data_IF_597531242414
#
_entry.id   IF_597531242414
#
_cell.length_a   1.000
_cell.length_b   1.000
_cell.length_c   1.000
_cell.angle_alpha   90.00
_cell.angle_beta   90.00
_cell.angle_gamma   90.00
#
_symmetry.space_group_name_H-M   'P 1'
#
loop_
_entity.id
_entity.type
_entity.pdbx_description
1 polymer ?
#
# COMPACT_ATOMS: atom_id res chain seq x y z
N UNK A 1 -2.65 9.48 17.74
CA UNK A 1 -2.85 8.35 17.55
C UNK A 1 -3.49 7.82 15.76
N UNK A 2 -3.25 7.49 15.45
CA UNK A 2 -4.13 6.70 13.66
C UNK A 2 -4.84 5.80 14.13
N UNK A 3 -5.99 5.98 13.46
CA UNK A 3 -6.80 5.13 13.70
C UNK A 3 -7.79 4.73 12.01
N UNK A 4 -8.57 4.05 12.11
CA UNK A 4 -9.87 3.66 11.63
C UNK A 4 -11.31 3.55 12.24
N UNK A 5 -12.33 4.11 11.36
CA UNK A 5 -13.20 4.31 11.70
C UNK A 5 -14.31 3.70 10.50
N UNK A 6 -15.48 2.99 11.19
CA UNK A 6 -16.53 2.41 9.74
C UNK A 6 -17.84 2.71 10.68
N UNK A 7 -18.80 3.24 9.68
CA UNK A 7 -19.95 3.61 10.09
C UNK A 7 -21.06 3.57 8.90
N UNK A 8 -22.00 3.35 9.31
CA UNK A 8 -23.20 3.71 8.00
C UNK A 8 -24.34 4.21 8.68
N UNK A 9 -25.01 4.80 7.37
CA UNK A 9 -26.21 5.65 7.68
C UNK A 9 -27.11 5.45 6.38
N UNK A 10 -28.18 6.49 6.49
CA UNK A 10 -29.92 6.73 5.86
C UNK A 10 -30.18 4.95 5.91
N UNK A 11 -30.49 4.62 7.18
CA UNK A 11 -31.06 2.99 7.19
C UNK A 11 -30.34 1.93 6.76
N UNK A 12 -28.76 1.76 6.87
CA UNK A 12 -27.83 1.53 6.23
C UNK A 12 -27.29 1.65 4.87
N UNK A 13 -27.84 2.48 4.09
CA UNK A 13 -28.11 3.17 2.39
C UNK A 13 -26.68 3.74 2.19
N UNK A 14 -25.77 4.57 3.26
CA UNK A 14 -24.19 4.12 3.22
C UNK A 14 -23.59 4.25 4.10
N UNK A 15 -22.58 3.75 3.39
CA UNK A 15 -21.38 3.50 3.97
C UNK A 15 -19.93 4.39 4.20
N UNK A 16 -19.49 4.41 5.38
CA UNK A 16 -18.40 5.29 5.77
C UNK A 16 -17.31 4.44 6.15
N UNK A 17 -16.13 4.63 5.80
CA UNK A 17 -14.99 3.90 5.89
C UNK A 17 -13.80 5.28 6.01
N UNK A 18 -13.37 5.97 7.09
CA UNK A 18 -12.73 6.89 7.24
C UNK A 18 -11.28 6.70 8.33
N UNK A 19 -10.09 7.03 7.67
CA UNK A 19 -8.68 6.34 8.55
C UNK A 19 -7.96 7.91 8.89
N UNK A 20 -7.21 8.04 9.88
CA UNK A 20 -6.04 9.07 10.33
C UNK A 20 -5.36 8.30 10.32
N UNK A 21 -4.31 8.95 9.28
CA UNK A 21 -3.45 7.92 9.07
C UNK A 21 -1.53 8.87 9.17
N UNK A 22 -2.30 10.04 9.85
CA UNK A 22 -0.88 10.85 10.15
C UNK A 22 -0.11 10.37 10.84
N UNK A 23 0.34 10.07 12.02
CA UNK A 23 1.66 8.89 12.83
C UNK A 23 1.63 7.84 11.49
N UNK A 24 1.09 7.00 10.69
CA UNK A 24 1.54 5.71 10.22
C UNK A 24 2.32 6.59 8.75
N UNK A 25 1.92 8.02 8.26
CA UNK A 25 2.32 8.08 7.43
C UNK A 25 3.43 8.93 7.32
N UNK A 26 3.81 9.57 8.61
CA UNK A 26 4.99 10.14 9.16
C UNK A 26 5.83 9.11 9.70
N UNK A 27 6.05 8.14 10.37
CA UNK A 27 6.73 6.76 10.05
C UNK A 27 7.47 6.46 8.81
N UNK A 28 6.54 6.52 7.45
CA UNK A 28 6.53 5.94 6.33
C UNK A 28 7.42 6.90 5.46
N UNK A 29 7.05 8.44 5.54
CA UNK A 29 7.90 9.19 4.98
C UNK A 29 9.49 9.24 5.56
N UNK A 30 9.78 9.36 7.08
CA UNK A 30 10.65 9.19 7.63
C UNK A 30 11.61 8.02 7.43
N UNK A 31 11.18 7.13 7.17
CA UNK A 31 11.37 5.57 6.74
C UNK A 31 12.47 5.53 5.58
N UNK A 32 11.35 6.31 4.52
CA UNK A 32 12.02 6.02 3.73
C UNK A 32 12.65 7.31 2.61
N UNK A 33 12.74 8.36 3.79
CA UNK A 33 13.78 9.19 3.40
C UNK A 33 12.94 10.59 2.65
N UNK A 34 11.77 10.09 2.38
CA UNK A 34 10.87 11.08 0.77
C UNK A 34 10.85 12.29 1.14
N UNK A 35 11.38 13.08 0.00
CA UNK A 35 10.60 14.50 -0.62
C UNK A 35 8.87 14.98 0.00
N UNK A 36 8.45 15.85 -0.42
CA UNK A 36 7.43 16.61 0.28
C UNK A 36 6.51 15.77 -1.08
N UNK A 37 6.38 16.12 -2.58
CA UNK A 37 5.49 15.44 -2.95
C UNK A 37 5.56 13.57 -3.16
N UNK A 38 7.10 12.99 -3.04
CA UNK A 38 7.07 11.87 -2.91
C UNK A 38 6.12 11.18 -1.77
N UNK A 39 6.25 11.77 -0.80
CA UNK A 39 6.25 11.56 0.31
C UNK A 39 4.22 11.46 0.39
N UNK A 40 3.78 12.52 -0.04
CA UNK A 40 2.05 12.95 -0.02
C UNK A 40 1.84 11.71 -0.67
N UNK A 41 2.76 11.29 -2.44
CA UNK A 41 1.74 9.85 -2.94
C UNK A 41 1.88 8.82 -2.54
N UNK A 42 3.12 8.71 -1.57
CA UNK A 42 3.31 7.51 -0.63
C UNK A 42 1.78 7.51 0.76
N UNK A 43 2.35 8.58 0.95
CA UNK A 43 0.67 8.87 2.26
C UNK A 43 -0.53 8.59 1.76
N UNK A 44 -1.22 8.97 0.38
CA UNK A 44 -2.23 8.87 -0.28
C UNK A 44 -2.58 7.31 -0.33
N UNK A 45 -1.14 6.70 -0.86
CA UNK A 45 -1.64 4.69 -1.65
C UNK A 45 -1.66 4.60 -0.21
N UNK A 46 -0.97 4.52 0.82
CA UNK A 46 -0.90 3.92 2.17
C UNK A 46 -2.22 3.81 2.86
N UNK A 47 -2.76 5.31 2.70
CA UNK A 47 -4.28 5.50 3.18
C UNK A 47 -4.89 4.89 1.95
N UNK A 48 -5.19 5.10 1.28
CA UNK A 48 -6.12 4.11 -0.31
C UNK A 48 -6.15 2.72 0.12
N UNK A 49 -4.75 2.39 0.18
CA UNK A 49 -4.80 0.77 0.45
C UNK A 49 -5.69 0.22 1.78
N UNK A 50 -5.51 1.05 2.84
CA UNK A 50 -6.03 0.34 4.14
C UNK A 50 -7.42 0.95 3.97
N UNK A 51 -8.10 1.86 3.27
CA UNK A 51 -9.76 2.32 2.98
C UNK A 51 -10.17 1.26 2.36
N UNK A 52 -9.28 0.94 1.04
CA UNK A 52 -9.74 -0.38 0.15
C UNK A 52 -9.77 -1.70 0.86
N UNK A 53 -9.05 -1.76 1.77
CA UNK A 53 -9.02 -3.44 3.03
C UNK A 53 -10.18 -3.24 3.18
N UNK A 54 -10.99 -2.23 3.71
CA UNK A 54 -11.87 -2.48 4.52
C UNK A 54 -12.99 -2.33 3.70
N UNK A 55 -13.43 -2.16 2.49
CA UNK A 55 -14.32 -1.56 1.40
C UNK A 55 -14.46 -3.19 1.13
N UNK A 56 -12.92 -3.70 0.08
CA UNK A 56 -13.12 -4.56 -0.47
C UNK A 56 -12.73 -6.72 0.37
N UNK A 57 -12.26 -6.50 1.24
CA UNK A 57 -11.94 -7.58 2.12
C UNK A 57 -12.65 -8.65 2.92
N UNK A 58 -13.11 -9.83 3.36
CA UNK A 58 -14.13 -10.27 3.81
C UNK A 58 -13.26 -10.83 4.96
N UNK A 59 -12.31 -11.76 4.60
CA UNK A 59 -11.46 -12.58 5.75
C UNK A 59 -10.38 -11.87 5.87
N UNK A 60 -10.37 -11.82 7.60
CA UNK A 60 -9.24 -11.47 8.25
C UNK A 60 -7.83 -11.12 8.06
N UNK A 61 -7.38 -12.58 7.07
CA UNK A 61 -5.63 -12.25 6.64
C UNK A 61 -5.63 -12.30 5.17
N UNK A 62 -6.96 -11.75 4.90
CA UNK A 62 -6.46 -11.29 4.03
C UNK A 62 -6.09 -9.61 3.60
N UNK A 63 -4.94 -9.45 2.57
CA UNK A 63 -4.88 -8.23 2.01
C UNK A 63 -4.95 -7.74 0.25
N UNK A 64 -5.27 -6.80 0.55
CA UNK A 64 -5.23 -5.72 -0.59
C UNK A 64 -3.79 -4.65 -0.50
N UNK A 65 -3.12 -5.11 -2.27
CA UNK A 65 -2.15 -4.23 -2.63
C UNK A 65 -2.72 -3.33 -3.37
N UNK A 66 -2.31 -2.52 -3.09
CA UNK A 66 -2.89 -0.85 -3.69
C UNK A 66 -1.62 -0.88 -5.37
N UNK A 67 -1.59 -0.48 -6.24
CA UNK A 67 -0.15 -0.29 -6.82
C UNK A 67 -0.95 1.16 -7.88
N UNK A 68 0.40 1.92 -8.12
CA UNK A 68 0.14 3.13 -9.11
C UNK A 68 1.37 3.22 -9.81
N UNK A 69 1.13 3.17 -11.76
CA UNK A 69 2.72 2.84 -11.81
C UNK A 69 2.18 3.98 -13.11
N UNK A 70 2.55 4.85 -13.11
CA UNK A 70 2.38 5.75 -14.38
C UNK A 70 4.12 6.52 -15.37
N UNK A 71 3.86 7.63 -15.76
CA UNK A 71 5.06 7.88 -16.57
C UNK A 71 6.09 8.83 -16.30
N UNK A 72 5.30 9.35 -14.87
CA UNK A 72 5.69 10.50 -13.68
C UNK A 72 6.89 10.51 -13.03
N UNK A 73 8.04 10.91 -12.61
CA UNK A 73 9.52 11.25 -11.88
C UNK A 73 9.78 10.16 -10.46
N UNK A 74 8.24 9.95 -10.38
CA UNK A 74 7.90 8.74 -9.10
C UNK A 74 8.12 7.48 -9.01
N UNK A 75 8.28 7.36 -10.30
CA UNK A 75 8.24 5.85 -11.19
C UNK A 75 7.30 4.67 -10.74
N UNK A 76 6.62 5.23 -9.67
CA UNK A 76 5.41 4.01 -9.43
C UNK A 76 5.45 4.07 -7.30
N UNK A 77 4.12 3.79 -7.33
CA UNK A 77 4.05 3.86 -5.37
C UNK A 77 3.45 1.90 -5.63
N UNK A 78 3.05 1.99 -4.44
CA UNK A 78 2.58 0.67 -3.99
C UNK A 78 2.48 0.35 -2.07
N UNK A 79 1.37 0.26 -2.32
CA UNK A 79 0.86 -0.19 -0.48
C UNK A 79 0.45 -1.47 -0.37
N UNK A 80 0.18 -1.96 0.91
CA UNK A 80 -0.26 -3.38 1.10
C UNK A 80 -0.82 -3.53 2.89
N UNK A 81 -2.17 -3.50 2.79
CA UNK A 81 -2.78 -3.47 4.00
C UNK A 81 -4.06 -4.45 4.38
N UNK A 82 -3.64 -4.41 5.48
CA UNK A 82 -4.63 -5.53 5.93
C UNK A 82 -5.94 -4.85 6.72
N UNK A 83 -6.96 -5.59 6.97
CA UNK A 83 -7.96 -5.35 8.24
C UNK A 83 -7.53 -5.32 9.89
N UNK A 84 -6.30 -5.94 9.82
CA UNK A 84 -5.64 -5.45 11.47
C UNK A 84 -5.08 -4.20 11.68
N UNK A 85 -5.22 -3.47 10.71
CA UNK A 85 -5.02 -2.49 10.62
C UNK A 85 -3.10 -1.88 10.58
N UNK A 86 -2.60 -3.15 10.00
CA UNK A 86 -1.31 -2.93 9.35
C UNK A 86 -1.54 -2.38 8.10
N UNK A 87 -0.35 -1.45 7.95
CA UNK A 87 -0.08 -0.65 6.35
C UNK A 87 1.28 -0.96 5.94
N UNK A 88 2.28 -1.51 4.92
CA UNK A 88 3.31 -0.81 4.36
C UNK A 88 3.36 -0.26 3.05
N UNK A 89 4.41 0.10 2.79
CA UNK A 89 4.56 0.73 1.34
C UNK A 89 5.36 1.40 0.84
N UNK A 90 5.99 2.10 0.12
CA UNK A 90 7.01 2.74 -0.73
C UNK A 90 7.01 3.07 -1.94
N UNK A 91 8.00 3.93 -2.16
CA UNK A 91 8.01 4.58 -4.02
C UNK A 91 9.13 3.82 -4.57
N UNK A 92 9.08 4.05 -6.32
CA UNK A 92 10.10 3.73 -6.57
C UNK A 92 11.44 4.79 -6.43
N UNK A 93 11.18 6.27 -6.87
CA UNK A 93 11.85 7.62 -6.26
C UNK A 93 11.65 8.21 -5.17
N UNK A 94 12.19 7.79 -3.63
CA UNK A 94 11.47 8.47 -2.78
C UNK A 94 12.19 10.36 -2.73
N UNK A 95 13.39 10.61 -3.98
CA UNK A 95 13.62 11.79 -4.29
C UNK A 95 12.95 12.49 -4.76
N UNK A 96 11.85 11.67 -5.88
CA UNK A 96 10.90 12.81 -6.76
C UNK A 96 10.63 14.00 -5.79
N UNK A 97 10.97 15.02 -6.54
CA UNK A 97 10.24 16.66 -6.32
C UNK A 97 10.05 16.94 -7.27
N UNK A 98 8.72 17.76 -7.59
CA UNK A 98 8.08 18.78 -8.05
C UNK A 98 8.14 20.51 -7.80
N UNK A 99 7.97 21.31 -8.60
CA UNK A 99 7.63 22.34 -8.11
C UNK A 99 6.32 22.34 -7.44
N UNK A 100 5.57 23.29 -6.70
CA UNK A 100 4.16 23.41 -6.39
C UNK A 100 3.68 23.84 -7.58
N UNK A 101 2.37 23.16 -7.78
CA UNK A 101 1.26 23.49 -8.59
C UNK A 101 0.65 25.14 -8.09
N UNK A 102 -0.06 25.75 -9.71
CA UNK A 102 -0.37 27.16 -9.28
C UNK A 102 -1.19 27.25 -8.00
N UNK A 103 -1.59 26.12 -7.48
CA UNK A 103 -3.06 26.77 -6.67
C UNK A 103 -2.01 26.09 -5.53
N UNK A 104 -0.76 26.23 -5.58
CA UNK A 104 0.23 26.19 -3.99
C UNK A 104 0.23 24.82 -3.23
N UNK A 105 -0.12 23.74 -4.16
CA UNK A 105 -0.26 22.44 -3.43
C UNK A 105 0.93 21.39 -3.92
N UNK A 106 1.15 20.80 -3.56
CA UNK A 106 2.52 19.45 -4.03
C UNK A 106 1.79 18.74 -5.16
N UNK A 107 2.95 18.76 -6.21
CA UNK A 107 2.60 18.11 -7.64
C UNK A 107 2.00 16.66 -7.69
N UNK A 108 1.04 16.24 -6.81
CA UNK A 108 1.00 13.99 -6.79
C UNK A 108 1.11 14.04 -8.22
N UNK A 109 -0.25 14.45 -8.71
CA UNK A 109 -0.47 13.96 -9.89
C UNK A 109 0.35 14.04 -11.41
N UNK A 110 1.48 15.08 -11.30
CA UNK A 110 2.69 15.07 -11.93
C UNK A 110 3.83 14.32 -11.67
N UNK A 111 3.93 14.30 -10.17
CA UNK A 111 5.12 13.11 -10.00
C UNK A 111 4.67 12.15 -10.21
N UNK A 112 3.56 11.28 -10.05
CA UNK A 112 2.88 9.91 -10.32
C UNK A 112 2.95 9.90 -11.98
N UNK A 113 2.44 10.30 -12.53
CA UNK A 113 1.73 10.75 -14.11
C UNK A 113 1.06 10.40 -14.27
N UNK A 114 -0.14 10.36 -15.39
CA UNK A 114 -1.26 9.94 -16.07
C UNK A 114 -1.15 8.90 -16.84
N UNK A 115 -0.54 8.54 -17.48
CA UNK A 115 -0.19 7.50 -18.49
C UNK A 115 0.37 6.87 -17.92
N UNK A 116 -0.87 5.94 -17.40
CA UNK A 116 -0.22 4.14 -16.94
C UNK A 116 -1.53 3.57 -15.88
N UNK A 117 -0.67 2.67 -15.05
CA UNK A 117 -1.89 1.91 -14.50
C UNK A 117 -2.28 2.07 -13.03
N UNK A 118 -3.46 1.83 -12.86
CA UNK A 118 -3.43 1.60 -11.33
C UNK A 118 -4.25 0.06 -11.23
N UNK A 119 -3.29 -0.46 -10.25
CA UNK A 119 -3.79 -2.39 -9.96
C UNK A 119 -4.19 -2.19 -8.17
N UNK A 120 -5.24 -3.12 -8.11
CA UNK A 120 -5.53 -3.43 -7.04
C UNK A 120 -5.61 -5.23 -7.07
N UNK A 121 -4.53 -5.42 -6.24
CA UNK A 121 -4.42 -6.93 -5.88
C UNK A 121 -4.86 -7.52 -4.36
N UNK A 122 -5.99 -8.43 -4.67
CA UNK A 122 -6.62 -9.03 -3.26
C UNK A 122 -6.07 -10.12 -3.03
N UNK A 123 -4.92 -11.04 -2.11
CA UNK A 123 -4.57 -11.51 -1.61
C UNK A 123 -4.90 -12.50 -0.40
N UNK A 124 -5.34 -13.71 -0.62
CA UNK A 124 -5.94 -14.38 0.13
C UNK A 124 -4.47 -15.05 1.14
N UNK A 125 -4.28 -15.11 2.50
CA UNK A 125 -3.16 -15.66 2.95
C UNK A 125 -3.58 -16.61 3.74
N UNK A 126 -3.10 -17.98 4.10
CA UNK A 126 -1.84 -18.42 3.13
C UNK A 126 -1.55 -18.96 2.32
N UNK A 127 -3.30 -19.13 1.14
CA UNK A 127 -3.58 -20.12 0.36
C UNK A 127 -4.35 -19.29 -0.04
N UNK A 128 -4.34 -19.80 -1.77
CA UNK A 128 -5.00 -18.56 -2.79
C UNK A 128 -4.23 -18.23 -3.92
N UNK A 129 -4.82 -18.36 -4.99
CA UNK A 129 -4.22 -17.37 -5.92
C UNK A 129 -4.87 -16.17 -5.83
N UNK A 130 -3.67 -14.46 -5.99
CA UNK A 130 -4.33 -13.62 -6.00
C UNK A 130 -5.11 -13.40 -6.87
N UNK A 131 -6.02 -12.24 -6.63
CA UNK A 131 -7.30 -12.09 -7.12
C UNK A 131 -7.09 -10.63 -7.61
N UNK A 132 -6.25 -9.74 -8.81
CA UNK A 132 -6.56 -8.57 -9.29
C UNK A 132 -7.05 -7.80 -10.48
N UNK A 133 -7.57 -7.00 -10.09
CA UNK A 133 -7.94 -6.17 -11.58
C UNK A 133 -6.86 -4.52 -11.74
N UNK A 134 -7.08 -4.22 -12.87
CA UNK A 134 -6.57 -2.76 -13.45
C UNK A 134 -7.43 -2.34 -14.17
N UNK A 135 -7.01 -1.00 -14.28
CA UNK A 135 -7.70 0.37 -15.25
C UNK A 135 -6.17 1.46 -15.11
N UNK A 136 -6.97 2.21 -16.57
CA UNK A 136 -5.80 3.42 -16.62
C UNK A 136 -5.69 4.18 -15.53
N UNK A 137 -4.68 4.74 -15.23
CA UNK A 137 -4.99 5.74 -14.44
C UNK A 137 -5.60 7.01 -15.11
N UNK A 138 -6.14 7.98 -14.26
CA UNK A 138 -6.99 9.49 -14.96
C UNK A 138 -6.35 10.38 -14.41
N UNK A 139 -5.70 10.10 -13.39
CA UNK A 139 -5.05 11.66 -12.99
C UNK A 139 -3.49 12.11 -12.42
N UNK A 140 -3.58 10.21 -11.18
CA UNK A 140 -2.01 9.78 -11.04
C UNK A 140 -2.42 11.12 -9.22
N UNK A 141 -3.37 11.32 -8.94
CA UNK A 141 -3.62 12.15 -7.45
C UNK A 141 -3.79 11.29 -6.71
N UNK A 142 -3.94 9.72 -7.06
CA UNK A 142 -4.56 8.70 -5.96
C UNK A 142 -6.41 8.43 -5.70
N UNK A 143 -6.73 9.59 -5.33
CA UNK A 143 -8.67 9.75 -5.03
C UNK A 143 -9.12 9.41 -6.28
N UNK A 144 -9.25 10.29 -6.87
CA UNK A 144 -9.50 10.23 -8.34
C UNK A 144 -9.51 8.48 -8.91
N UNK A 145 -8.04 8.67 -8.91
CA UNK A 145 -7.95 7.02 -9.74
C UNK A 145 -8.12 5.79 -8.87
N UNK A 146 -8.63 5.97 -7.48
CA UNK A 146 -9.48 4.87 -6.35
C UNK A 146 -10.35 4.98 -6.92
N UNK A 147 -11.39 5.72 -7.11
CA UNK A 147 -12.67 6.62 -7.08
C UNK A 147 -13.22 6.01 -8.65
N UNK A 148 -12.31 5.98 -9.40
CA UNK A 148 -12.65 5.85 -11.03
C UNK A 148 -12.45 4.06 -10.95
N UNK A 149 -11.11 3.70 -10.39
CA UNK A 149 -11.18 1.93 -10.01
C UNK A 149 -11.91 1.67 -9.30
N UNK A 150 -13.26 1.70 -8.54
CA UNK A 150 -14.26 1.51 -7.62
C UNK A 150 -15.67 1.65 -8.87
N UNK A 151 -15.77 2.75 -9.15
CA UNK A 151 -16.66 2.75 -10.08
C UNK A 151 -16.71 1.54 -11.47
N UNK A 152 -15.81 1.38 -12.22
CA UNK A 152 -15.33 0.58 -13.89
C UNK A 152 -15.18 -0.74 -13.17
N UNK A 153 -14.43 -1.33 -11.94
CA UNK A 153 -13.75 -2.73 -11.69
C UNK A 153 -14.86 -2.90 -10.76
N UNK A 154 -15.07 -2.67 -9.60
CA UNK A 154 -15.36 -3.17 -8.45
C UNK A 154 -17.61 -2.42 -8.75
N UNK A 155 -17.61 -1.56 -9.64
CA UNK A 155 -19.42 -1.26 -9.36
C UNK A 155 -19.51 -0.43 -8.25
N UNK A 156 -19.19 -0.20 -7.62
CA UNK A 156 -19.32 1.08 -6.40
C UNK A 156 -18.83 2.40 -6.77
N UNK A 157 -19.93 3.13 -7.05
CA UNK A 157 -20.11 4.51 -6.92
C UNK A 157 -19.75 5.06 -5.50
N UNK A 158 -18.52 5.61 -5.30
CA UNK A 158 -17.63 6.20 -4.32
C UNK A 158 -17.23 7.41 -4.29
N UNK A 159 -17.21 7.95 -3.13
CA UNK A 159 -16.40 9.43 -3.11
C UNK A 159 -15.25 9.14 -2.05
N UNK A 160 -13.94 9.66 -2.88
CA UNK A 160 -12.80 9.10 -2.51
C UNK A 160 -12.20 9.98 -1.97
N UNK A 161 -11.89 10.89 -0.88
CA UNK A 161 -11.21 11.59 -0.20
C UNK A 161 -9.54 11.04 0.16
N UNK A 162 -8.65 11.72 0.17
CA UNK A 162 -7.19 11.39 0.70
C UNK A 162 -6.71 13.05 1.02
N UNK A 163 -5.75 12.98 1.57
CA UNK A 163 -4.98 14.30 1.77
C UNK A 163 -3.46 13.96 2.84
N UNK A 164 -2.51 14.36 2.53
CA UNK A 164 -1.27 14.22 3.18
C UNK A 164 -1.44 15.92 3.22
N UNK A 165 -1.00 16.62 4.54
CA UNK A 165 -0.60 17.65 4.58
C UNK A 165 1.19 17.83 5.52
N UNK A 166 1.71 19.09 4.55
CA UNK A 166 2.91 18.84 5.34
C UNK A 166 3.24 20.13 6.25
N UNK A 167 3.56 20.23 7.30
CA UNK A 167 3.60 21.13 8.58
C UNK A 167 5.40 22.03 8.09
N UNK A 168 5.35 23.22 8.59
CA UNK A 168 6.74 23.43 9.21
C UNK A 168 7.82 22.52 9.29
N UNK A 169 8.89 22.68 8.62
CA UNK A 169 9.95 21.95 8.73
C UNK A 169 9.94 20.11 7.80
N UNK A 170 9.17 20.51 6.83
CA UNK A 170 9.23 19.00 6.01
C UNK A 170 8.83 17.99 6.55
N UNK A 171 7.51 18.01 7.77
CA UNK A 171 7.38 16.76 7.95
C UNK A 171 5.91 16.52 7.38
N UNK A 172 5.06 15.57 7.38
CA UNK A 172 3.56 14.99 7.43
C UNK A 172 3.12 15.33 9.27
N UNK A 173 2.27 16.33 8.69
CA UNK A 173 1.53 17.18 9.93
C UNK A 173 -0.09 16.42 9.78
N UNK A 174 -0.68 15.95 8.96
CA UNK A 174 -2.33 15.00 9.18
C UNK A 174 -1.79 14.53 7.82
N UNK A 175 -2.48 13.59 7.82
CA UNK A 175 -2.49 12.21 6.76
C UNK A 175 -4.15 11.40 7.03
N UNK A 176 -5.12 11.43 6.01
CA UNK A 176 -5.87 10.62 6.63
C UNK A 176 -7.05 10.53 4.81
N UNK A 177 -8.02 9.95 5.25
CA UNK A 177 -8.95 9.90 3.80
C UNK A 177 -10.17 9.26 4.54
N UNK A 178 -10.89 9.14 3.46
CA UNK A 178 -12.73 8.85 3.47
C UNK A 178 -12.42 8.31 2.14
N UNK A 179 -13.74 7.06 2.70
CA UNK A 179 -14.74 6.52 1.40
C UNK A 179 -16.02 6.34 1.44
N UNK A 180 -16.85 7.04 0.79
CA UNK A 180 -18.33 6.96 1.15
C UNK A 180 -18.74 6.28 -0.08
N UNK A 181 -19.94 5.61 0.49
CA UNK A 181 -20.36 4.69 -0.79
C UNK A 181 -21.94 4.97 -0.83
N UNK A 182 -22.88 5.03 -1.98
CA UNK A 182 -23.86 4.77 -1.44
C UNK A 182 -24.63 3.72 -2.12
N UNK A 183 -24.86 2.25 -1.60
CA UNK A 183 -25.16 1.31 -1.21
C UNK A 183 -26.36 1.80 -2.27
N UNK A 184 -27.28 0.48 -2.95
CA UNK A 184 -28.42 0.60 -3.61
C UNK A 184 -29.56 0.27 -2.70
N UNK A 185 -30.50 1.33 -3.31
CA UNK A 185 -31.90 1.23 -2.93
C UNK A 185 -31.99 2.67 -1.62
N UNK A 186 -30.50 3.68 -1.61
CA UNK A 186 -30.20 4.40 -1.15
C UNK A 186 -31.06 5.71 -1.34
N UNK A 187 -32.22 6.17 -0.56
CA UNK A 187 -33.14 7.66 -1.38
C UNK A 187 -32.36 8.99 -2.13
N UNK A 188 -33.24 9.83 -3.39
CA UNK A 188 -32.23 9.85 -3.70
C UNK A 188 -32.25 11.28 -3.82
N UNK A 189 -32.33 11.31 -2.34
CA UNK A 189 -32.41 13.07 -1.77
C UNK A 189 -30.65 12.75 -0.56
N UNK A 190 -30.12 11.41 -0.68
CA UNK A 190 -29.25 11.45 0.12
C UNK A 190 -28.25 11.39 -0.34
N UNK A 191 -27.88 11.53 -2.04
CA UNK A 191 -27.18 11.25 -2.74
C UNK A 191 -25.99 12.74 -2.94
N UNK A 192 -27.30 13.79 -3.53
CA UNK A 192 -27.29 15.05 -3.46
C UNK A 192 -27.03 15.80 -2.18
N UNK A 193 -27.36 15.02 -1.11
CA UNK A 193 -26.81 15.69 0.03
C UNK A 193 -25.53 15.36 0.41
N UNK A 194 -25.10 14.49 0.25
CA UNK A 194 -23.61 13.96 0.98
C UNK A 194 -22.88 14.87 -0.53
N UNK A 195 -22.94 15.04 -1.62
CA UNK A 195 -22.29 15.40 -2.32
C UNK A 195 -22.07 16.91 -2.17
N UNK A 196 -22.79 18.04 -1.05
CA UNK A 196 -23.37 18.98 -0.80
C UNK A 196 -22.30 18.95 0.53
N UNK A 197 -22.37 18.18 1.07
CA UNK A 197 -21.55 17.65 2.36
C UNK A 197 -19.62 17.88 2.04
N UNK A 198 -19.44 17.18 0.94
CA UNK A 198 -18.15 16.94 0.70
C UNK A 198 -17.74 17.87 0.02
N UNK A 199 -18.92 18.63 -0.34
CA UNK A 199 -18.49 19.80 -1.10
C UNK A 199 -18.19 20.93 0.00
N UNK A 200 -18.69 20.76 1.15
CA UNK A 200 -18.75 21.51 2.04
C UNK A 200 -17.55 21.78 3.15
N UNK A 201 -17.28 20.43 3.19
CA UNK A 201 -15.83 20.06 3.97
C UNK A 201 -14.77 20.55 3.45
N UNK A 202 -14.53 21.17 1.75
CA UNK A 202 -13.28 21.32 1.32
C UNK A 202 -12.19 20.31 1.59
N UNK A 203 -11.13 20.98 1.35
CA UNK A 203 -9.91 19.78 1.63
C UNK A 203 -9.97 19.11 3.00
N UNK A 204 -9.71 17.78 3.07
CA UNK A 204 -9.86 16.90 3.82
C UNK A 204 -8.80 17.34 5.27
N UNK A 205 -7.73 17.46 4.65
CA UNK A 205 -6.11 18.04 5.81
C UNK A 205 -6.51 19.22 6.43
N UNK A 206 -6.88 20.22 5.53
CA UNK A 206 -8.01 21.44 6.53
C UNK A 206 -8.47 21.20 7.04
N UNK A 207 -9.53 20.61 7.43
CA UNK A 207 -11.03 20.30 7.94
C UNK A 207 -10.24 19.48 9.01
N UNK A 208 -9.34 18.63 8.85
CA UNK A 208 -8.53 17.61 9.89
C UNK A 208 -7.96 18.79 10.65
N UNK A 209 -7.70 19.92 10.50
CA UNK A 209 -7.07 21.15 11.16
C UNK A 209 -7.45 21.49 12.26
N UNK A 210 -9.27 21.46 11.99
CA UNK A 210 -10.25 21.74 12.61
C UNK A 210 -10.86 21.06 14.05
N UNK A 211 -11.04 19.50 13.40
CA UNK A 211 -11.60 18.66 14.10
C UNK A 211 -11.24 17.23 14.32
N UNK A 212 -10.97 16.14 15.32
CA UNK A 212 -10.86 14.94 14.98
C UNK A 212 -11.75 14.47 13.17
N UNK A 213 -11.17 13.40 12.87
CA UNK A 213 -11.30 13.12 11.44
C UNK A 213 -13.18 12.09 12.06
N UNK A 214 -12.94 11.37 13.40
CA UNK A 214 -14.45 11.35 14.04
C UNK A 214 -15.76 11.79 13.76
N UNK A 215 -15.28 13.42 14.27
CA UNK A 215 -16.28 14.65 14.36
C UNK A 215 -16.61 14.90 12.77
N UNK A 216 -15.86 15.53 12.21
CA UNK A 216 -15.67 15.51 10.62
C UNK A 216 -16.41 15.04 10.04
N UNK A 217 -16.19 13.64 10.04
CA UNK A 217 -17.56 12.16 9.54
C UNK A 217 -19.13 12.45 10.04
N UNK A 218 -19.25 12.38 11.54
CA UNK A 218 -20.39 12.70 12.01
C UNK A 218 -21.53 14.46 11.20
N UNK A 219 -20.39 15.09 11.92
CA UNK A 219 -20.56 16.48 12.14
C UNK A 219 -20.86 17.07 10.49
N UNK A 220 -20.17 17.00 9.85
CA UNK A 220 -19.58 17.61 8.26
C UNK A 220 -20.20 16.43 7.07
N UNK A 221 -19.49 15.40 7.12
CA UNK A 221 -19.85 14.78 6.20
C UNK A 221 -21.08 13.90 5.66
N UNK A 222 -21.81 13.84 7.58
CA UNK A 222 -22.81 12.95 7.37
C UNK A 222 -23.79 14.20 7.70
N UNK A 223 -23.93 15.24 7.74
CA UNK A 223 -24.78 16.25 7.85
C UNK A 223 -25.89 15.81 7.82
N UNK A 224 -27.12 15.65 8.71
CA UNK A 224 -27.96 15.51 8.30
C UNK A 224 -28.57 13.97 7.48
N UNK A 225 -27.54 13.22 8.05
CA UNK A 225 -28.16 11.94 7.51
C UNK A 225 -27.70 10.75 8.82
N UNK A 226 -29.06 10.53 9.26
CA UNK A 226 -28.54 9.43 10.53
C UNK A 226 -27.04 8.34 10.38
N UNK A 227 -26.03 8.94 11.39
CA UNK A 227 -25.07 7.73 10.97
C UNK A 227 -24.82 7.23 12.72
N UNK A 228 -24.59 5.99 12.79
CA UNK A 228 -24.10 5.34 13.47
C UNK A 228 -22.57 4.59 13.31
N UNK A 229 -21.58 4.60 14.24
CA UNK A 229 -20.17 4.15 13.91
C UNK A 229 -20.33 2.38 14.47
N UNK A 230 -20.12 2.06 13.77
CA UNK A 230 -19.81 0.51 13.74
C UNK A 230 -18.46 -0.06 14.35
N UNK A 231 -17.56 0.74 14.48
CA UNK A 231 -15.89 0.17 15.10
C UNK A 231 -15.99 1.75 16.22
N UNK A 232 -16.34 1.20 17.78
CA UNK A 232 -15.82 1.80 18.72
C UNK A 232 -15.71 0.94 19.96
N UNK A 233 -14.67 0.69 20.36
CA UNK A 233 -13.40 1.71 19.66
C UNK A 233 -12.63 2.00 18.67
N UNK A 234 -12.19 2.76 17.98
CA UNK A 234 -11.75 2.97 16.63
C UNK A 234 -10.50 1.70 16.70
N UNK A 235 -10.60 1.26 15.61
CA UNK A 235 -9.85 0.54 15.23
C UNK A 235 -8.11 1.32 15.40
N UNK A 236 -7.05 0.53 16.10
CA UNK A 236 -6.00 1.27 15.69
C UNK A 236 -5.39 1.07 14.33
N UNK A 237 -4.83 1.62 13.87
CA UNK A 237 -3.60 1.46 12.56
C UNK A 237 -1.81 1.83 12.52
N UNK A 238 -1.27 1.40 12.25
CA UNK A 238 0.34 1.59 12.06
C UNK A 238 0.88 1.12 10.57
N UNK A 239 2.40 1.55 10.96
CA UNK A 239 2.86 1.28 9.77
C UNK A 239 3.70 -0.30 9.79
N UNK A 240 3.53 -1.33 9.12
CA UNK A 240 4.31 -2.07 10.27
C UNK A 240 4.98 -3.31 8.51
N UNK A 241 6.39 -3.75 8.76
CA UNK A 241 6.74 -4.30 7.85
C UNK A 241 6.61 -5.82 8.44
N UNK A 242 6.79 -7.06 7.50
CA UNK A 242 6.88 -8.14 7.80
C UNK A 242 8.10 -9.13 7.48
N UNK A 243 8.90 -7.92 7.48
CA UNK A 243 10.38 -8.20 7.01
C UNK A 243 11.20 -9.12 8.16
N UNK A 244 12.18 -9.81 8.67
CA UNK A 244 12.75 -10.24 9.47
C UNK A 244 14.35 -10.89 8.55
N UNK A 245 15.05 -11.15 9.77
CA UNK A 245 16.32 -11.56 9.84
C UNK A 245 16.85 -12.67 8.90
N UNK A 246 15.38 -14.10 9.51
CA UNK A 246 15.25 -15.06 8.38
C UNK A 246 14.86 -14.84 7.04
N UNK A 247 14.08 -13.82 6.83
CA UNK A 247 13.87 -13.65 5.32
C UNK A 247 14.60 -13.11 4.74
N UNK A 248 15.83 -12.49 5.38
CA UNK A 248 16.70 -11.53 4.91
C UNK A 248 17.92 -12.21 4.17
N UNK A 249 17.88 -13.59 5.32
CA UNK A 249 18.47 -14.60 4.83
C UNK A 249 18.17 -15.33 3.63
N UNK A 250 16.95 -15.69 3.96
CA UNK A 250 16.57 -16.24 3.07
C UNK A 250 16.56 -15.84 1.62
N UNK A 251 16.36 -14.86 1.44
CA UNK A 251 16.72 -13.63 0.08
C UNK A 251 18.17 -14.38 -0.68
N UNK A 252 19.16 -13.97 0.22
CA UNK A 252 20.45 -14.76 -0.03
C UNK A 252 20.48 -16.01 -0.85
N UNK A 253 19.32 -16.48 -0.54
CA UNK A 253 19.21 -17.92 -1.55
C UNK A 253 19.31 -18.37 -2.74
N UNK A 254 18.52 -16.88 -3.42
CA UNK A 254 18.48 -17.25 -4.91
C UNK A 254 20.18 -16.45 -5.73
N UNK A 255 20.98 -16.20 -4.98
CA UNK A 255 22.74 -16.24 -4.79
C UNK A 255 23.19 -17.38 -5.15
N UNK A 256 23.91 -17.85 -6.32
CA UNK A 256 24.97 -19.05 -6.30
C UNK A 256 25.88 -19.03 -5.02
N UNK A 257 26.02 -20.50 -4.56
CA UNK A 257 27.18 -20.72 -3.07
C UNK A 257 28.51 -19.61 -3.48
N UNK A 258 28.72 -19.32 -4.97
CA UNK A 258 30.15 -19.12 -5.09
C UNK A 258 29.66 -17.06 -5.35
N UNK A 259 28.72 -16.66 -5.28
CA UNK A 259 28.45 -15.37 -5.05
C UNK A 259 28.52 -15.01 -3.79
N UNK A 260 27.76 -16.17 -3.23
CA UNK A 260 27.67 -15.72 -1.77
C UNK A 260 29.21 -15.76 -0.78
N UNK A 261 30.19 -16.42 -1.20
CA UNK A 261 31.41 -16.42 -0.67
C UNK A 261 31.70 -15.11 -1.26
N UNK A 262 31.99 -14.80 -2.51
CA UNK A 262 32.61 -13.34 -2.88
C UNK A 262 32.04 -12.81 -1.47
N UNK A 263 30.93 -12.48 -1.18
CA UNK A 263 29.94 -11.21 -0.28
C UNK A 263 31.10 -11.35 0.62
N UNK A 264 30.96 -12.70 1.45
CA UNK A 264 32.30 -12.89 2.36
C UNK A 264 33.66 -12.12 2.72
N UNK A 265 34.19 -12.95 1.26
CA UNK A 265 35.59 -12.71 1.42
C UNK A 265 35.51 -11.60 0.92
N UNK A 266 34.59 -10.47 0.37
CA UNK A 266 35.26 -9.49 -0.22
C UNK A 266 35.03 -8.12 0.53
N UNK A 267 33.70 -8.24 1.16
CA UNK A 267 32.63 -6.99 2.05
C UNK A 267 32.74 -7.93 3.60
N UNK A 268 33.33 -8.87 3.60
CA UNK A 268 32.86 -9.60 5.35
C UNK A 268 31.77 -9.87 5.69
N UNK A 269 30.97 -9.95 4.70
CA UNK A 269 29.21 -10.10 5.16
C UNK A 269 28.55 -9.16 4.14
N UNK A 270 27.06 -8.91 4.05
CA UNK A 270 26.08 -8.41 3.21
C UNK A 270 25.16 -7.34 4.02
N UNK A 271 24.91 -6.28 3.52
CA UNK A 271 23.65 -5.71 3.90
C UNK A 271 22.63 -5.95 3.03
N UNK A 272 21.26 -6.53 3.83
CA UNK A 272 20.31 -6.39 2.52
C UNK A 272 19.04 -5.33 3.39
N UNK A 273 18.98 -4.95 2.24
CA UNK A 273 17.72 -3.54 2.78
C UNK A 273 16.73 -4.18 1.44
N UNK A 274 15.24 -4.02 3.11
CA UNK A 274 13.64 -4.07 2.87
C UNK A 274 13.10 -3.48 1.93
N UNK A 275 12.98 -3.33 0.76
CA UNK A 275 12.42 -2.51 0.08
C UNK A 275 11.13 -2.02 0.80
N UNK A 276 10.58 -2.78 1.30
CA UNK A 276 8.87 -2.36 1.96
C UNK A 276 9.22 -1.37 2.78
N UNK A 277 9.78 -1.44 3.81
CA UNK A 277 10.06 -0.62 5.06
C UNK A 277 11.47 0.00 5.34
N UNK A 278 12.29 -0.31 4.12
CA UNK A 278 13.85 0.28 3.86
C UNK A 278 14.88 0.00 5.44
N UNK A 279 14.37 -1.03 6.07
CA UNK A 279 14.64 -1.74 7.28
C UNK A 279 16.67 -2.35 6.11
N UNK A 280 17.72 -1.72 6.70
CA UNK A 280 19.01 -2.64 6.60
C UNK A 280 19.14 -3.77 7.77
N UNK A 281 19.69 -4.83 7.41
CA UNK A 281 20.17 -6.21 7.93
C UNK A 281 21.25 -5.99 7.64
N UNK A 282 22.59 -5.96 8.62
CA UNK A 282 23.83 -6.42 8.43
C UNK A 282 23.53 -8.09 8.64
N UNK A 283 24.25 -9.25 7.87
CA UNK A 283 24.49 -10.59 7.90
C UNK A 283 25.89 -10.95 7.75
N UNK A 284 25.76 -11.73 8.86
CA UNK A 284 27.22 -12.25 9.04
C UNK A 284 27.73 -13.23 8.23
N UNK A 285 29.13 -13.28 8.17
CA UNK A 285 29.65 -14.49 7.75
C UNK A 285 29.25 -15.89 7.40
N UNK A 286 28.91 -16.21 8.87
CA UNK A 286 28.72 -17.47 9.68
C UNK A 286 27.41 -18.09 8.75
N UNK A 287 26.13 -16.94 8.71
CA UNK A 287 25.06 -16.86 8.31
C UNK A 287 24.98 -17.08 7.23
N UNK A 288 25.58 -16.32 6.17
CA UNK A 288 25.33 -16.34 4.86
C UNK A 288 26.25 -17.83 4.54
N UNK A 289 27.43 -17.98 5.18
CA UNK A 289 27.94 -19.58 4.34
C UNK A 289 27.17 -20.59 5.10
N UNK A 290 26.58 -20.67 6.11
CA UNK A 290 25.19 -21.27 6.34
C UNK A 290 24.08 -21.76 5.72
N UNK A 291 23.76 -21.19 4.87
CA UNK A 291 22.48 -21.41 3.62
C UNK A 291 23.04 -22.24 2.92
N UNK A 292 23.61 -23.44 3.26
CA UNK A 292 23.92 -25.28 2.86
C UNK A 292 22.81 -25.88 3.08
N UNK A 293 21.23 -26.01 3.20
CA UNK A 293 20.67 -27.20 2.78
C UNK A 293 20.59 -27.73 1.60
N UNK A 294 19.94 -28.91 1.18
CA UNK A 294 20.14 -29.46 -0.30
C UNK A 294 20.04 -28.31 -1.08
N UNK A 295 20.15 -27.98 -2.00
CA UNK A 295 19.96 -26.81 -2.80
C UNK A 295 20.31 -27.88 -4.28
N UNK A 296 19.12 -28.01 -5.17
CA UNK A 296 19.38 -28.49 -6.43
C UNK A 296 19.14 -27.27 -6.70
N UNK A 297 20.22 -27.03 -7.67
CA UNK A 297 20.15 -25.98 -9.14
C UNK A 297 20.70 -26.26 -10.38
N UNK A 298 20.51 -25.43 -11.50
CA UNK A 298 20.72 -25.61 -12.37
C UNK A 298 22.10 -26.08 -13.06
N UNK A 299 22.56 -26.89 -13.44
CA UNK A 299 24.26 -27.23 -14.16
C UNK A 299 24.59 -25.88 -14.97
N UNK A 300 23.39 -25.72 -15.94
CA UNK A 300 23.95 -24.30 -16.64
C UNK A 300 24.29 -23.03 -16.53
N UNK A 301 23.04 -22.64 -15.38
CA UNK A 301 22.76 -21.54 -14.83
C UNK A 301 23.06 -21.08 -13.77
N UNK A 302 23.00 -21.87 -12.60
CA UNK A 302 23.17 -21.70 -11.47
C UNK A 302 21.51 -21.38 -10.73
N UNK A 303 20.45 -21.09 -11.33
CA UNK A 303 19.70 -20.74 -10.80
C UNK A 303 18.86 -21.89 -9.60
N UNK A 304 18.62 -21.65 -8.90
CA UNK A 304 17.64 -22.84 -8.16
C UNK A 304 16.52 -23.03 -8.32
N UNK A 305 16.59 -24.32 -8.18
CA UNK A 305 15.37 -25.33 -8.70
C UNK A 305 14.44 -25.64 -7.60
N UNK A 306 15.32 -26.14 -6.36
CA UNK A 306 14.50 -26.42 -4.95
C UNK A 306 15.77 -26.27 -4.02
N UNK A 307 15.47 -26.25 -2.85
CA UNK A 307 16.13 -26.19 -1.44
C UNK A 307 14.90 -26.67 0.00
N UNK A 308 15.48 -27.66 0.64
CA UNK A 308 14.84 -28.46 1.46
C UNK A 308 14.49 -27.04 2.71
N UNK A 309 12.98 -27.43 2.86
CA UNK A 309 12.29 -26.58 3.63
C UNK A 309 11.76 -25.30 3.28
N UNK A 310 11.79 -25.03 1.97
CA UNK A 310 10.84 -23.93 0.80
C UNK A 310 9.96 -24.44 0.47
N UNK A 311 8.86 -23.66 -0.06
CA UNK A 311 8.07 -24.16 -1.02
C UNK A 311 8.78 -24.03 -2.34
N UNK A 312 8.22 -25.05 -3.06
CA UNK A 312 8.88 -25.58 -4.21
C UNK A 312 8.66 -24.41 -5.15
N UNK A 313 9.97 -24.00 -5.67
CA UNK A 313 10.04 -22.61 -6.21
C UNK A 313 9.82 -22.99 -7.76
N UNK A 314 10.10 -24.26 -8.42
CA UNK A 314 9.70 -24.62 -9.76
C UNK A 314 9.47 -25.82 -9.77
N UNK A 315 8.69 -25.83 -10.02
CA UNK A 315 7.73 -27.71 -10.77
C UNK A 315 8.63 -28.36 -11.43
N UNK A 316 9.12 -29.90 -11.34
CA UNK A 316 9.28 -30.76 -11.73
C UNK A 316 8.72 -30.89 -13.58
N UNK A 317 9.77 -31.01 -14.83
CA UNK A 317 9.67 -30.85 -15.83
C UNK A 317 9.20 -29.37 -16.39
N UNK A 318 9.00 -28.53 -15.62
CA UNK A 318 9.24 -26.75 -16.14
C UNK A 318 10.89 -26.49 -16.86
N UNK A 319 10.66 -25.31 -17.25
CA UNK A 319 11.53 -24.73 -18.70
C UNK A 319 12.13 -23.67 -17.36
N UNK A 320 13.18 -24.02 -16.85
CA UNK A 320 14.56 -23.12 -16.38
C UNK A 320 14.75 -22.19 -17.30
N UNK A 321 14.96 -20.70 -16.98
CA UNK A 321 15.51 -19.68 -17.33
C UNK A 321 16.46 -19.95 -18.64
N UNK A 322 17.82 -20.89 -18.75
CA UNK A 322 18.25 -20.99 -19.45
C UNK A 322 17.35 -21.99 -20.53
N UNK A 323 16.55 -22.32 -20.42
CA UNK A 323 16.05 -23.06 -21.42
C UNK A 323 16.19 -24.95 -21.09
N UNK A 324 16.69 -25.05 -19.77
CA UNK A 324 17.07 -26.59 -19.62
C UNK A 324 15.78 -26.81 -18.50
N UNK A 325 15.10 -27.96 -19.00
CA UNK A 325 14.05 -28.87 -18.15
C UNK A 325 14.78 -29.03 -16.58
N UNK A 326 14.01 -28.69 -15.90
CA UNK A 326 14.32 -28.86 -14.73
C UNK A 326 13.64 -30.24 -14.25
N UNK A 327 14.54 -30.64 -13.37
CA UNK A 327 14.96 -32.31 -12.98
C UNK A 327 14.86 -32.16 -11.08
N UNK A 328 14.18 -32.89 -10.82
CA UNK A 328 14.33 -32.63 -9.03
C UNK A 328 14.82 -34.13 -8.93
N UNK A 329 15.27 -34.47 -7.72
CA UNK A 329 15.75 -35.40 -7.08
C UNK A 329 14.25 -36.20 -6.87
N UNK A 330 13.68 -37.42 -6.86
CA UNK A 330 12.88 -38.09 -6.65
C UNK A 330 12.69 -38.13 -5.00
#
# INVERSE_FOLDING_TARGET
MSYLIRGVGADGGVRVVAADTTELVREATLKHGTTPTAGAALGRTLTGALLLSHVLLKEHRDRVTLRLRGDGPLGGVIADAGLDGTVRGYVSNPRADLPLRADGKLDVGGAVGSAGEISVIRSHAPYGDPYGSSSDLVSGEVAEDIATYLARSEQIASAVLLGVYYGAGGRVARAGGVVLQALPGVGDDVLPLLESNVRALGQLTTAMGRAPLSELVRGELMRGVDFELLTDPALPVRFACRCSDEKALEALAYFTPAERRAMVDEDGGAEVVCHWCGEKRWLEPAAILGLGGAEVRCPDCGTLWYREGQTRMVRDLEICSCGRRVELPN
#
